data_IF_711890906326
#
_entry.id   IF_711890906326
#
_cell.length_a   1.000
_cell.length_b   1.000
_cell.length_c   1.000
_cell.angle_alpha   90.00
_cell.angle_beta   90.00
_cell.angle_gamma   90.00
#
_symmetry.space_group_name_H-M   'P 1'
#
loop_
_entity.id
_entity.type
_entity.pdbx_description
1 polymer ?
#
# COMPACT_ATOMS: atom_id res chain seq x y z
N UNK A 1 -13.49 6.36 31.58
CA UNK A 1 -13.63 6.21 30.12
C UNK A 1 -12.77 6.76 29.66
N UNK A 2 -11.48 6.39 28.78
CA UNK A 2 -10.40 6.90 28.03
C UNK A 2 -10.97 7.38 26.91
N UNK A 3 -10.83 8.84 26.61
CA UNK A 3 -11.35 9.11 24.95
C UNK A 3 -10.10 9.18 24.72
N UNK A 4 -9.69 8.01 23.43
CA UNK A 4 -8.94 7.70 23.01
C UNK A 4 -8.66 9.77 21.85
N UNK A 5 -8.35 10.62 22.17
CA UNK A 5 -8.33 11.63 20.75
C UNK A 5 -7.10 10.88 20.05
N UNK A 6 -7.78 10.37 19.26
CA UNK A 6 -6.99 10.09 17.46
C UNK A 6 -6.37 11.22 17.28
N UNK A 7 -5.92 12.69 17.43
CA UNK A 7 -5.59 13.78 17.14
C UNK A 7 -4.44 13.13 15.71
N UNK A 8 -4.57 12.62 14.94
CA UNK A 8 -4.29 12.76 13.40
C UNK A 8 -3.18 14.28 13.09
N UNK A 9 -2.45 14.42 13.59
CA UNK A 9 -1.88 15.98 13.76
C UNK A 9 -1.83 16.18 12.26
N UNK A 10 -1.99 17.13 11.80
CA UNK A 10 -1.81 17.84 10.16
C UNK A 10 -0.46 18.28 10.28
N UNK A 11 0.59 17.69 9.26
CA UNK A 11 1.93 18.37 8.88
C UNK A 11 2.02 19.05 7.97
N UNK A 12 2.75 20.12 8.13
CA UNK A 12 2.90 21.05 6.40
C UNK A 12 3.65 20.45 6.42
N UNK A 13 4.42 20.25 4.87
CA UNK A 13 4.88 20.28 3.89
C UNK A 13 5.21 20.87 2.66
N UNK A 14 6.89 21.10 2.68
CA UNK A 14 6.92 22.03 1.62
C UNK A 14 7.28 21.23 0.58
N UNK A 15 7.20 21.56 -0.56
CA UNK A 15 7.74 20.63 -1.73
C UNK A 15 8.09 21.09 -2.81
N UNK A 16 9.62 21.30 -3.30
CA UNK A 16 9.56 21.32 -4.81
C UNK A 16 9.40 20.57 -6.19
N UNK A 17 8.50 20.95 -6.94
CA UNK A 17 8.02 20.18 -8.35
C UNK A 17 8.62 21.11 -9.50
N UNK A 18 8.56 19.81 -10.62
CA UNK A 18 8.80 20.86 -12.23
C UNK A 18 7.68 21.85 -11.84
N UNK A 19 8.05 22.60 -12.63
CA UNK A 19 7.03 24.22 -13.22
C UNK A 19 5.57 23.45 -13.88
N UNK A 20 6.16 22.41 -14.77
CA UNK A 20 5.10 21.86 -15.63
C UNK A 20 4.00 20.99 -14.90
N UNK A 21 4.12 20.42 -13.73
CA UNK A 21 3.83 19.49 -12.57
C UNK A 21 2.93 20.89 -11.98
N UNK A 22 3.40 21.62 -12.01
CA UNK A 22 2.43 22.42 -11.23
C UNK A 22 1.52 23.66 -11.84
N UNK A 23 2.03 23.70 -13.26
CA UNK A 23 0.74 24.12 -13.92
C UNK A 23 -0.18 23.14 -14.27
N UNK A 24 0.04 21.91 -14.63
CA UNK A 24 -1.06 20.47 -14.60
C UNK A 24 -1.99 20.55 -13.37
N UNK A 25 -1.27 20.69 -12.09
CA UNK A 25 -2.34 20.50 -11.33
C UNK A 25 -3.04 21.63 -10.89
N UNK A 26 -2.61 23.01 -11.06
CA UNK A 26 -3.45 24.38 -11.01
C UNK A 26 -4.58 23.95 -11.73
N UNK A 27 -4.06 23.35 -13.51
CA UNK A 27 -5.31 23.31 -14.42
C UNK A 27 -6.49 22.40 -13.90
N UNK A 28 -6.01 21.56 -13.09
CA UNK A 28 -7.08 20.39 -12.66
C UNK A 28 -7.77 21.03 -11.44
N UNK A 29 -6.64 21.41 -10.38
CA UNK A 29 -7.63 22.54 -9.51
C UNK A 29 -8.57 23.51 -9.86
N UNK A 30 -8.30 24.13 -10.88
CA UNK A 30 -9.71 25.03 -11.52
C UNK A 30 -10.58 24.02 -12.07
N UNK A 31 -10.21 22.72 -12.41
CA UNK A 31 -11.67 21.87 -13.30
C UNK A 31 -12.48 21.46 -12.14
N UNK A 32 -11.92 20.76 -11.17
CA UNK A 32 -12.20 20.04 -9.75
C UNK A 32 -12.74 21.03 -8.60
N UNK A 33 -12.40 22.31 -8.64
CA UNK A 33 -13.06 22.77 -7.86
C UNK A 33 -12.28 22.79 -6.24
N UNK A 34 -11.07 21.94 -6.69
CA UNK A 34 -10.35 21.58 -5.64
C UNK A 34 -8.85 22.08 -5.29
N UNK A 35 -8.53 22.48 -3.83
CA UNK A 35 -7.50 22.72 -3.64
C UNK A 35 -6.18 21.92 -4.15
N UNK A 36 -4.85 22.44 -4.52
CA UNK A 36 -3.67 21.76 -4.64
C UNK A 36 -3.29 21.02 -3.61
N UNK A 37 -3.22 21.23 -2.39
CA UNK A 37 -2.93 20.44 -0.78
C UNK A 37 -4.06 19.25 -1.23
N UNK A 38 -5.15 19.12 -1.63
CA UNK A 38 -5.98 18.04 -1.88
C UNK A 38 -5.75 17.09 -2.85
N UNK A 39 -5.05 17.51 -4.39
CA UNK A 39 -4.78 17.14 -5.43
C UNK A 39 -3.55 15.99 -4.58
N UNK A 40 -2.02 16.89 -4.16
CA UNK A 40 -1.29 16.36 -3.91
C UNK A 40 -1.82 15.01 -2.96
N UNK A 41 -2.71 16.18 -1.76
CA UNK A 41 -2.89 14.64 -0.72
C UNK A 41 -3.68 12.95 -1.48
N UNK A 42 -4.56 13.23 -2.44
CA UNK A 42 -5.06 12.16 -3.29
C UNK A 42 -3.92 11.76 -4.18
N UNK A 43 -2.74 12.12 -4.68
CA UNK A 43 -1.94 11.46 -5.85
C UNK A 43 -0.57 10.68 -4.66
N UNK A 44 -0.59 11.42 -3.51
CA UNK A 44 0.76 10.41 -2.85
C UNK A 44 -0.48 9.58 -1.90
N UNK A 45 -1.43 9.28 -1.10
CA UNK A 45 -2.11 8.41 -1.57
C UNK A 45 -2.41 6.97 -1.99
N UNK A 46 -3.16 7.66 -3.09
CA UNK A 46 -2.67 6.81 -4.40
C UNK A 46 -1.53 5.71 -4.67
N UNK A 47 -0.62 6.33 -4.49
CA UNK A 47 1.13 5.99 -4.99
C UNK A 47 1.47 5.09 -3.98
N UNK A 48 1.16 5.28 -2.32
CA UNK A 48 1.52 4.73 -1.14
C UNK A 48 0.76 3.62 -1.41
N UNK A 49 -0.70 3.83 -1.67
CA UNK A 49 -1.58 2.41 -1.72
C UNK A 49 -1.17 1.43 -2.21
N UNK A 50 -0.58 2.37 -3.43
CA UNK A 50 0.03 1.17 -4.58
C UNK A 50 1.26 0.29 -4.31
N UNK A 51 1.75 1.16 -4.06
CA UNK A 51 3.50 0.17 -3.06
C UNK A 51 3.43 -1.21 -2.29
N UNK A 52 2.08 -0.43 -1.00
CA UNK A 52 1.39 -1.23 0.15
C UNK A 52 0.67 -1.92 -0.29
N UNK A 53 0.08 -1.99 -1.69
CA UNK A 53 -0.70 -3.90 -2.67
C UNK A 53 0.63 -4.64 -2.77
N UNK A 54 1.37 -3.67 -3.70
CA UNK A 54 2.29 -4.12 -4.90
C UNK A 54 3.78 -5.36 -3.01
N UNK A 55 3.98 -4.74 -1.84
CA UNK A 55 4.20 -5.47 -1.02
C UNK A 55 3.38 -6.13 -0.42
N UNK A 56 2.14 -6.44 -0.33
CA UNK A 56 1.21 -7.40 -0.12
C UNK A 56 0.79 -8.34 -0.65
N UNK A 57 0.83 -8.18 -2.32
CA UNK A 57 1.03 -9.14 -3.01
C UNK A 57 2.22 -10.07 -3.30
N UNK A 58 3.25 -9.26 -2.95
CA UNK A 58 4.93 -10.29 -3.04
C UNK A 58 4.72 -11.26 -1.45
N UNK A 59 4.19 -10.56 -0.31
CA UNK A 59 3.97 -11.09 0.66
C UNK A 59 3.05 -12.51 0.60
N UNK A 60 2.20 -12.25 0.03
CA UNK A 60 0.95 -13.41 -0.37
C UNK A 60 2.18 -13.87 -1.09
N UNK A 61 2.12 -13.95 -1.89
CA UNK A 61 2.90 -15.04 -3.02
C UNK A 61 4.47 -16.07 -2.36
N UNK A 62 5.10 -15.11 -1.76
CA UNK A 62 6.07 -15.58 -0.93
C UNK A 62 5.33 -16.70 0.16
N UNK A 63 4.38 -16.19 0.43
CA UNK A 63 3.81 -17.29 1.52
C UNK A 63 3.10 -18.71 1.16
N UNK A 64 2.53 -18.05 -0.08
CA UNK A 64 1.97 -19.21 -0.96
C UNK A 64 3.18 -20.31 -1.33
N UNK A 65 3.96 -19.73 -1.64
CA UNK A 65 5.11 -20.45 -2.08
C UNK A 65 5.80 -21.74 -0.71
N UNK A 66 6.16 -20.77 0.33
CA UNK A 66 6.82 -21.52 1.27
C UNK A 66 5.50 -22.56 1.88
N UNK A 67 4.46 -22.06 1.63
CA UNK A 67 3.47 -22.88 2.28
C UNK A 67 3.29 -24.50 1.22
N UNK A 68 2.95 -24.50 0.44
CA UNK A 68 3.03 -24.90 -0.76
C UNK A 68 4.28 -26.10 -0.70
N UNK A 69 5.50 -25.99 -0.60
CA UNK A 69 6.48 -26.45 -0.01
C UNK A 69 6.05 -27.41 1.02
N UNK A 70 6.25 -26.67 2.17
CA UNK A 70 5.39 -27.61 3.51
C UNK A 70 4.55 -28.79 3.19
N UNK A 71 3.52 -28.48 2.35
CA UNK A 71 2.32 -29.82 2.78
C UNK A 71 2.93 -30.41 1.27
N UNK A 72 3.95 -30.14 0.58
CA UNK A 72 4.17 -31.34 -0.14
C UNK A 72 5.27 -31.91 0.19
N UNK A 73 6.26 -31.01 1.45
CA UNK A 73 6.86 -32.35 2.21
C UNK A 73 6.12 -33.33 3.21
N UNK A 74 5.42 -32.84 3.98
CA UNK A 74 4.55 -33.54 4.71
C UNK A 74 3.74 -34.43 4.31
N UNK A 75 2.90 -34.28 2.67
CA UNK A 75 2.72 -35.44 1.92
C UNK A 75 3.66 -36.70 1.43
N UNK A 76 4.65 -36.17 1.50
CA UNK A 76 5.81 -37.57 1.15
C UNK A 76 6.03 -37.73 2.49
N UNK A 77 6.43 -37.39 3.56
CA UNK A 77 6.37 -37.91 4.88
C UNK A 77 5.07 -38.71 5.54
N UNK A 78 4.01 -38.12 4.74
CA UNK A 78 2.58 -39.23 5.28
C UNK A 78 2.39 -39.95 4.34
N UNK A 79 2.84 -40.46 3.12
CA UNK A 79 3.10 -41.41 2.26
C UNK A 79 3.59 -42.63 2.80
N UNK A 80 5.12 -42.43 4.21
CA UNK A 80 5.19 -43.59 4.52
C UNK A 80 4.59 -43.65 5.77
N UNK A 81 3.92 -43.06 6.47
CA UNK A 81 3.18 -43.56 7.46
C UNK A 81 2.37 -44.75 7.67
N UNK A 82 1.32 -44.93 6.53
CA UNK A 82 0.28 -46.34 6.03
C UNK A 82 1.41 -47.16 5.67
N UNK A 83 2.62 -47.73 5.83
CA UNK A 83 3.05 -48.84 6.18
C UNK A 83 3.58 -49.47 7.06
N UNK A 84 3.12 -49.04 8.60
CA UNK A 84 3.78 -49.73 9.50
C UNK A 84 2.40 -50.80 9.71
#
# INVERSE_FOLDING_TARGET
>A
MRTITNHTKTQRLNLIVMPELTRKAASVSRRLNVSISEIVRRALSEYLDRIERADLEKQLSEGYQANTAYYCQQQEDWKHADKL
#
